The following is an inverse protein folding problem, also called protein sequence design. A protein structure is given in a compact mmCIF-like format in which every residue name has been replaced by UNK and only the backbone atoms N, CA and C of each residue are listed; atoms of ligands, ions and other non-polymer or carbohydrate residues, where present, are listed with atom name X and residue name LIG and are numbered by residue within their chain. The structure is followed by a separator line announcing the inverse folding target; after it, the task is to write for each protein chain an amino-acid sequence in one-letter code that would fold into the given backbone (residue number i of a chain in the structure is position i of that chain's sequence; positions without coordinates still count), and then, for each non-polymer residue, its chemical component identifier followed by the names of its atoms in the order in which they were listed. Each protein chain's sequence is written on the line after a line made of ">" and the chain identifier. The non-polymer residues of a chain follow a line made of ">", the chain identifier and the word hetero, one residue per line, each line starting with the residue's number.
data_IF_943421234510
#
_entry.id   IF_943421234510
#
_cell.length_a   1.000
_cell.length_b   1.000
_cell.length_c   1.000
_cell.angle_alpha   90.00
_cell.angle_beta   90.00
_cell.angle_gamma   90.00
#
_symmetry.space_group_name_H-M   'P 1'
#
loop_
_entity.id
_entity.type
_entity.pdbx_description
1 polymer ?
#
# COMPACT_ATOMS: atom_id res chain seq x y z
N UNK A 1 -42.43 4.67 -49.40
CA UNK A 1 -41.43 3.61 -49.02
C UNK A 1 -39.99 4.91 -48.18
N UNK A 2 -39.94 5.68 -49.00
CA UNK A 2 -38.87 6.82 -48.60
C UNK A 2 -38.97 7.49 -47.23
N UNK A 3 -40.03 7.82 -47.08
CA UNK A 3 -40.39 8.79 -45.68
C UNK A 3 -40.58 7.60 -44.48
N UNK A 4 -41.02 6.23 -44.60
CA UNK A 4 -40.59 5.61 -43.22
C UNK A 4 -39.25 5.36 -43.07
N UNK A 5 -38.20 5.09 -44.37
CA UNK A 5 -37.15 4.79 -44.14
C UNK A 5 -36.21 5.55 -43.26
N UNK A 6 -36.82 7.03 -43.65
CA UNK A 6 -35.88 8.24 -43.32
C UNK A 6 -36.60 8.37 -41.53
N UNK A 7 -37.48 8.29 -41.22
CA UNK A 7 -38.37 8.14 -39.37
C UNK A 7 -37.02 6.88 -39.15
N UNK A 8 -36.99 5.82 -39.44
CA UNK A 8 -36.46 4.45 -39.26
C UNK A 8 -34.56 5.06 -39.11
N UNK A 9 -34.13 5.31 -39.79
CA UNK A 9 -32.89 6.20 -39.55
C UNK A 9 -32.49 6.61 -38.37
N UNK A 10 -33.53 7.98 -38.38
CA UNK A 10 -33.97 9.10 -37.79
C UNK A 10 -33.97 7.85 -36.26
N UNK A 11 -34.74 7.32 -35.62
CA UNK A 11 -35.01 6.72 -34.38
C UNK A 11 -33.58 5.30 -34.30
N UNK A 12 -33.03 5.52 -35.35
CA UNK A 12 -31.49 4.31 -35.01
C UNK A 12 -30.46 5.39 -34.61
N UNK A 13 -30.35 6.59 -35.16
CA UNK A 13 -29.40 7.88 -34.82
C UNK A 13 -29.50 8.42 -33.12
N UNK A 14 -30.78 8.19 -32.83
CA UNK A 14 -31.08 8.73 -31.41
C UNK A 14 -30.97 7.47 -30.73
N UNK A 15 -31.19 5.93 -30.57
CA UNK A 15 -30.90 5.20 -30.23
C UNK A 15 -29.26 5.21 -29.84
N UNK A 16 -28.59 4.88 -31.25
CA UNK A 16 -27.10 4.91 -31.10
C UNK A 16 -26.77 6.27 -30.38
N UNK A 17 -27.22 7.51 -30.34
CA UNK A 17 -27.10 8.60 -29.52
C UNK A 17 -27.02 7.95 -28.38
N UNK A 18 -28.52 7.90 -27.36
CA UNK A 18 -28.56 7.86 -26.19
C UNK A 18 -27.87 6.43 -25.66
N UNK A 19 -27.55 5.26 -26.66
CA UNK A 19 -26.75 4.21 -26.11
C UNK A 19 -25.26 4.80 -25.50
N UNK A 20 -24.67 5.70 -26.71
CA UNK A 20 -23.32 6.37 -26.27
C UNK A 20 -23.34 7.14 -25.18
N UNK A 21 -24.37 8.04 -25.28
CA UNK A 21 -24.40 8.69 -23.78
C UNK A 21 -24.17 8.01 -22.40
N UNK A 22 -25.58 6.67 -22.51
CA UNK A 22 -25.65 6.07 -21.99
C UNK A 22 -24.86 5.49 -21.33
N UNK A 23 -23.43 4.93 -21.89
CA UNK A 23 -22.20 4.14 -21.83
C UNK A 23 -21.62 4.95 -21.28
N UNK A 24 -21.29 6.33 -21.66
CA UNK A 24 -20.09 7.33 -20.64
C UNK A 24 -20.57 7.70 -19.87
N UNK A 25 -21.78 8.10 -19.64
CA UNK A 25 -22.79 8.12 -18.05
C UNK A 25 -22.24 6.76 -17.05
N UNK A 26 -22.37 5.86 -17.52
CA UNK A 26 -21.90 4.67 -16.92
C UNK A 26 -20.60 4.38 -16.99
N UNK A 27 -20.00 4.29 -18.10
CA UNK A 27 -18.51 3.36 -18.13
C UNK A 27 -17.47 4.59 -17.75
N UNK A 28 -17.82 6.16 -17.86
CA UNK A 28 -16.81 7.34 -16.93
C UNK A 28 -17.28 7.23 -15.66
N UNK A 29 -17.34 5.84 -15.14
CA UNK A 29 -17.41 5.98 -13.45
C UNK A 29 -15.66 6.50 -13.09
N UNK A 30 -16.08 7.31 -12.04
CA UNK A 30 -14.97 8.53 -11.59
C UNK A 30 -13.44 7.81 -11.31
N UNK A 31 -12.62 8.32 -12.54
CA UNK A 31 -11.24 7.68 -12.51
C UNK A 31 -11.08 9.22 -11.95
N UNK A 32 -11.44 9.63 -10.47
CA UNK A 32 -10.79 10.17 -9.86
C UNK A 32 -9.24 9.50 -8.88
N UNK A 33 -8.52 9.58 -9.68
CA UNK A 33 -7.30 8.73 -9.26
C UNK A 33 -7.52 9.15 -7.94
N UNK A 34 -7.31 8.58 -6.74
CA UNK A 34 -7.18 8.51 -5.64
C UNK A 34 -6.39 9.76 -5.26
N UNK A 35 -6.65 10.89 -4.45
CA UNK A 35 -5.52 12.09 -4.29
C UNK A 35 -4.52 11.25 -3.54
N UNK A 36 -3.45 11.48 -4.19
CA UNK A 36 -1.91 10.84 -3.73
C UNK A 36 -1.86 11.20 -1.91
N UNK A 37 -2.33 10.16 -0.82
CA UNK A 37 -2.43 10.60 0.62
C UNK A 37 -1.34 10.98 1.02
N UNK A 38 -0.97 12.40 1.22
CA UNK A 38 0.22 12.90 1.58
C UNK A 38 0.77 12.09 2.69
N UNK A 39 1.86 11.40 2.59
CA UNK A 39 2.61 10.70 3.28
C UNK A 39 3.77 11.73 4.29
N UNK A 40 3.76 11.75 5.83
CA UNK A 40 4.44 11.92 6.58
C UNK A 40 5.62 10.74 7.39
N UNK A 41 6.63 11.14 7.54
CA UNK A 41 7.79 9.99 7.94
C UNK A 41 7.71 10.13 9.42
N UNK A 42 7.51 9.01 10.21
CA UNK A 42 7.89 8.28 11.40
C UNK A 42 8.99 7.51 12.06
N UNK A 43 10.01 8.23 12.16
CA UNK A 43 11.32 7.37 12.55
C UNK A 43 10.90 6.59 13.62
N UNK A 44 11.59 5.31 13.36
CA UNK A 44 11.34 4.44 14.46
C UNK A 44 12.51 4.52 16.00
N UNK A 45 13.88 5.06 15.19
CA UNK A 45 14.54 5.15 16.05
C UNK A 45 15.97 4.36 14.96
N UNK A 46 17.37 4.54 15.78
CA UNK A 46 18.43 3.76 15.48
C UNK A 46 18.42 2.55 14.78
N UNK A 47 19.05 2.10 13.72
CA UNK A 47 18.95 0.19 13.46
C UNK A 47 19.01 -0.24 14.43
N UNK A 48 18.34 -1.65 13.68
CA UNK A 48 18.14 -2.77 14.11
C UNK A 48 19.07 -4.05 13.70
N UNK A 49 19.06 -5.15 14.60
CA UNK A 49 19.85 -6.25 14.30
C UNK A 49 19.60 -7.09 14.81
N UNK A 50 19.13 -8.44 13.59
CA UNK A 50 18.63 -9.65 14.74
C UNK A 50 18.72 -10.46 13.79
N UNK A 51 18.46 -12.09 14.40
CA UNK A 51 18.74 -13.15 13.22
C UNK A 51 17.59 -13.25 11.89
N UNK A 52 17.73 -13.60 11.11
CA UNK A 52 16.86 -14.27 10.23
C UNK A 52 16.76 -15.70 10.74
N UNK A 53 15.29 -16.36 10.13
CA UNK A 53 15.09 -17.97 9.94
C UNK A 53 16.63 -18.75 9.96
N UNK A 54 17.18 -18.61 8.85
CA UNK A 54 18.46 -19.23 8.26
C UNK A 54 19.32 -19.53 9.69
N UNK A 55 19.93 -20.84 9.49
CA UNK A 55 21.23 -20.63 10.83
C UNK A 55 22.25 -19.65 10.33
N UNK A 56 23.04 -18.88 11.92
CA UNK A 56 23.55 -17.83 11.21
C UNK A 56 23.98 -16.58 10.32
N UNK A 57 22.44 -16.46 9.99
CA UNK A 57 22.34 -15.08 9.37
C UNK A 57 21.82 -14.31 9.70
N UNK A 58 22.32 -13.04 9.91
CA UNK A 58 21.75 -11.51 10.36
C UNK A 58 21.35 -10.86 9.30
N UNK A 59 20.46 -9.90 9.85
CA UNK A 59 19.66 -8.73 9.14
C UNK A 59 20.10 -6.64 10.03
N UNK A 60 20.66 -6.58 9.82
CA UNK A 60 20.75 -5.11 9.50
C UNK A 60 19.73 -4.13 9.17
N UNK A 61 18.57 -3.73 9.51
CA UNK A 61 17.93 -2.58 8.99
C UNK A 61 17.61 -1.41 9.78
N UNK A 62 17.21 -0.26 9.46
CA UNK A 62 16.33 0.64 9.87
C UNK A 62 14.89 0.66 9.06
N UNK A 63 13.79 1.17 10.01
CA UNK A 63 12.42 0.97 9.60
C UNK A 63 12.05 2.55 10.05
N UNK A 64 10.97 3.09 8.90
CA UNK A 64 10.87 4.39 8.78
C UNK A 64 9.05 4.30 8.71
N UNK A 65 8.04 4.59 9.57
CA UNK A 65 6.68 4.52 8.47
C UNK A 65 6.44 5.39 7.98
N UNK A 66 5.78 5.42 7.10
CA UNK A 66 4.54 6.68 5.81
C UNK A 66 3.54 6.81 6.84
N UNK A 67 2.75 7.21 7.12
CA UNK A 67 1.70 7.60 8.04
C UNK A 67 1.28 9.19 7.36
N UNK A 68 -0.67 8.98 7.05
CA UNK A 68 -0.68 10.35 6.92
C UNK A 68 -0.37 11.42 7.29
N UNK A 69 0.06 12.92 6.71
CA UNK A 69 0.07 13.85 7.07
C UNK A 69 0.19 14.48 8.41
N UNK A 70 -1.33 14.52 8.36
CA UNK A 70 -2.19 15.07 9.76
C UNK A 70 -2.46 14.04 11.13
N UNK A 71 -1.50 12.91 11.43
CA UNK A 71 -1.85 11.73 12.01
C UNK A 71 -0.94 12.46 13.60
N UNK A 72 -1.61 11.70 14.33
CA UNK A 72 -0.83 11.96 15.75
C UNK A 72 -0.24 10.91 16.02
N UNK A 73 0.80 11.05 16.33
CA UNK A 73 2.42 10.28 16.28
C UNK A 73 2.00 9.66 18.07
N UNK A 74 1.49 10.14 19.20
CA UNK A 74 1.76 9.87 20.07
C UNK A 74 1.66 8.72 20.57
N UNK A 75 0.68 7.74 20.29
CA UNK A 75 0.18 6.12 19.85
C UNK A 75 1.57 5.88 19.51
N UNK A 76 2.21 5.93 18.79
CA UNK A 76 3.30 5.37 17.89
C UNK A 76 4.77 5.84 18.58
N UNK A 77 4.47 6.89 19.22
CA UNK A 77 5.51 7.24 20.13
C UNK A 77 5.99 6.34 21.21
N UNK A 78 4.96 6.39 22.01
CA UNK A 78 4.33 5.35 23.63
C UNK A 78 4.53 3.92 22.97
N UNK A 79 4.08 3.76 21.69
CA UNK A 79 4.20 2.69 21.09
C UNK A 79 5.58 1.81 20.54
N UNK A 80 6.19 2.68 20.73
CA UNK A 80 7.79 2.66 20.07
C UNK A 80 8.38 1.19 20.05
N UNK A 81 8.50 0.92 21.93
CA UNK A 81 9.39 -0.36 21.97
C UNK A 81 8.24 -1.55 21.04
N UNK A 82 7.10 -1.74 21.37
CA UNK A 82 6.52 -2.85 20.61
C UNK A 82 6.57 -2.22 19.25
N UNK A 83 6.65 -1.69 18.37
CA UNK A 83 6.76 -1.04 16.81
C UNK A 83 8.39 -1.87 16.50
N UNK A 84 8.97 -1.63 17.06
CA UNK A 84 10.75 -2.47 17.01
C UNK A 84 10.61 -3.73 17.34
N UNK A 85 9.66 -4.31 18.59
CA UNK A 85 10.20 -5.65 19.23
C UNK A 85 9.22 -6.35 17.70
N UNK A 86 7.54 -5.69 17.34
CA UNK A 86 7.35 -6.48 15.57
C UNK A 86 7.97 -6.51 14.69
N UNK A 87 9.16 -5.41 14.79
CA UNK A 87 9.83 -5.56 13.46
C UNK A 87 10.98 -6.93 13.35
N UNK A 88 11.26 -7.07 14.90
CA UNK A 88 12.13 -7.93 14.93
C UNK A 88 11.81 -9.50 14.78
N UNK A 89 10.16 -9.97 15.38
CA UNK A 89 9.59 -10.79 15.64
C UNK A 89 9.42 -11.13 13.79
N UNK A 90 9.28 -9.95 13.25
CA UNK A 90 8.81 -10.40 11.58
C UNK A 90 9.79 -10.92 10.69
N UNK A 91 11.13 -10.16 11.33
CA UNK A 91 12.28 -10.41 10.50
C UNK A 91 13.25 -12.09 10.82
N UNK A 92 12.66 -12.71 11.97
CA UNK A 92 13.18 -13.48 12.25
C UNK A 92 12.44 -14.63 12.09
N UNK A 93 11.20 -14.56 11.11
CA UNK A 93 10.29 -15.44 10.72
C UNK A 93 10.73 -15.61 8.84
N UNK A 94 12.18 -14.89 8.26
CA UNK A 94 11.74 -14.90 6.94
C UNK A 94 13.42 -15.19 6.69
N UNK A 95 13.49 -15.72 5.82
CA UNK A 95 14.93 -16.59 5.10
C UNK A 95 15.72 -15.70 4.27
N UNK A 96 16.76 -15.97 3.81
CA UNK A 96 18.02 -14.55 2.95
C UNK A 96 17.31 -15.29 1.24
N UNK A 97 16.29 -16.30 0.98
CA UNK A 97 15.63 -16.31 0.14
C UNK A 97 14.63 -15.80 -0.26
N UNK A 98 13.97 -15.25 0.77
CA UNK A 98 12.31 -14.69 0.89
C UNK A 98 12.80 -12.90 0.14
N UNK A 99 14.15 -13.12 0.07
CA UNK A 99 14.54 -11.64 -0.14
C UNK A 99 15.45 -11.58 -1.31
N UNK A 100 15.36 -12.23 -2.56
CA UNK A 100 15.94 -12.37 -3.01
C UNK A 100 15.37 -11.85 -4.46
N UNK A 101 14.34 -11.79 -4.25
CA UNK A 101 13.31 -10.66 -5.42
C UNK A 101 13.45 -9.29 -4.95
N UNK A 102 12.90 -8.31 -6.24
CA UNK A 102 12.69 -7.07 -6.17
C UNK A 102 11.21 -6.89 -5.21
N UNK A 103 10.05 -7.34 -5.33
CA UNK A 103 8.98 -7.77 -5.37
C UNK A 103 8.91 -7.69 -3.50
N UNK A 104 9.97 -8.28 -2.92
CA UNK A 104 9.92 -9.11 -1.41
C UNK A 104 9.80 -7.76 -1.12
N UNK A 105 10.57 -6.82 -1.07
CA UNK A 105 10.18 -5.84 -0.49
C UNK A 105 9.00 -4.60 -0.20
N UNK A 106 8.43 -5.11 -1.03
CA UNK A 106 7.27 -4.04 -0.89
C UNK A 106 5.94 -5.57 -0.10
N UNK A 107 6.33 -6.63 0.07
CA UNK A 107 5.67 -7.44 0.38
C UNK A 107 5.81 -7.67 1.98
N UNK A 108 7.30 -7.46 2.13
CA UNK A 108 7.45 -6.94 3.68
C UNK A 108 7.33 -5.96 4.17
N UNK A 109 6.90 -4.78 3.34
CA UNK A 109 6.69 -3.46 3.89
C UNK A 109 4.96 -3.28 4.10
N UNK A 110 4.49 -4.49 3.42
CA UNK A 110 2.89 -4.51 3.58
C UNK A 110 2.40 -5.00 4.94
N UNK A 111 3.43 -6.61 5.30
CA UNK A 111 3.54 -7.41 6.27
C UNK A 111 3.64 -6.70 7.57
N UNK A 112 4.63 -6.28 7.44
CA UNK A 112 5.23 -4.90 8.71
C UNK A 112 4.13 -3.83 9.25
N UNK A 113 3.46 -3.02 7.98
CA UNK A 113 2.38 -2.46 7.95
C UNK A 113 1.06 -3.25 9.21
N UNK A 114 0.50 -4.37 8.39
CA UNK A 114 -0.33 -4.84 9.00
C UNK A 114 0.01 -5.47 10.52
N UNK A 115 1.36 -5.68 10.67
CA UNK A 115 1.56 -6.47 12.03
C UNK A 115 1.16 -5.29 13.13
N UNK A 116 2.09 -3.99 12.45
CA UNK A 116 2.13 -2.60 13.52
C UNK A 116 0.85 -2.07 13.39
N UNK A 117 0.46 -2.25 12.34
CA UNK A 117 -1.45 -1.71 12.86
C UNK A 117 -2.17 -2.82 13.71
N UNK A 118 -1.62 -3.54 13.73
CA UNK A 118 -2.75 -4.72 14.52
C UNK A 118 -2.32 -4.52 16.01
N UNK A 119 -1.02 -4.43 16.10
CA UNK A 119 0.27 -4.28 17.89
C UNK A 119 -0.82 -3.28 18.42
N UNK A 120 -0.83 -1.89 17.58
CA UNK A 120 -0.90 -0.75 18.22
C UNK A 120 -2.70 -0.49 18.13
N UNK A 121 -3.47 -1.33 17.68
CA UNK A 121 -4.92 -0.92 17.36
C UNK A 121 -4.91 -0.01 16.36
N UNK A 122 -4.25 0.52 15.30
CA UNK A 122 -4.41 1.55 14.51
C UNK A 122 -4.39 1.14 12.93
N UNK A 123 -4.86 1.88 12.00
CA UNK A 123 -4.96 1.26 10.77
C UNK A 123 -4.27 2.40 9.52
N UNK A 124 -3.79 3.42 10.11
CA UNK A 124 -2.66 4.32 9.05
C UNK A 124 -1.61 4.44 9.21
N UNK A 125 -0.78 3.36 9.15
CA UNK A 125 0.41 3.21 9.02
C UNK A 125 0.52 2.34 7.42
N UNK A 126 0.64 3.32 6.49
CA UNK A 126 0.35 2.85 5.12
C UNK A 126 1.63 2.34 4.44
N UNK A 127 2.90 2.38 4.70
CA UNK A 127 3.93 1.91 4.09
C UNK A 127 5.09 1.99 5.04
N UNK A 128 5.67 0.92 5.31
CA UNK A 128 7.09 0.65 5.54
C UNK A 128 8.48 0.90 4.72
N UNK A 129 9.07 1.77 4.79
CA UNK A 129 10.46 2.59 4.10
C UNK A 129 11.53 1.71 4.83
N UNK A 130 12.86 1.18 4.47
CA UNK A 130 13.59 0.17 4.99
C UNK A 130 15.08 1.40 4.26
N UNK A 131 15.96 1.93 5.57
CA UNK A 131 17.40 2.22 5.25
C UNK A 131 18.14 1.25 5.91
N UNK A 132 19.51 1.15 5.41
CA UNK A 132 20.66 0.27 6.10
C UNK A 132 20.26 -1.26 5.82
N UNK A 133 19.26 -1.68 4.58
CA UNK A 133 19.02 -3.17 4.46
C UNK A 133 20.12 -3.70 4.31
N UNK A 134 20.65 -4.66 5.23
CA UNK A 134 21.98 -5.45 4.99
C UNK A 134 21.93 -6.91 5.27
N UNK A 135 21.86 -7.81 4.50
CA UNK A 135 22.05 -9.20 4.91
C UNK A 135 23.26 -10.04 5.14
N UNK A 136 23.69 -11.08 6.08
CA UNK A 136 25.06 -11.61 6.43
C UNK A 136 24.68 -13.00 6.61
#
# INVERSE_FOLDING_TARGET
>A
MKKKLIIIIAVVVVVVAGGIFAYMQLFSGNNEEPAEEQLTYFETGEYLVTNLKDENSLVKLTVVLGIPKDTDTAVLTEGIAAIRDRVVYVMRGHSKEDFAEQSSMDALSQELCQAINAELGVDYVKRIYFYDFVIQ
#
